data_IF_215972696554
#
_entry.id   IF_215972696554
#
_cell.length_a   1.000
_cell.length_b   1.000
_cell.length_c   1.000
_cell.angle_alpha   90.00
_cell.angle_beta   90.00
_cell.angle_gamma   90.00
#
_symmetry.space_group_name_H-M   'P 1'
#
loop_
_entity.id
_entity.type
_entity.pdbx_description
1 polymer ?
#
# COMPACT_ATOMS: atom_id res chain seq x y z
N UNK A 1 -6.63 28.46 1.29
CA UNK A 1 -7.19 26.95 1.58
C UNK A 1 -6.67 26.54 3.19
N UNK A 2 -6.82 26.00 4.11
CA UNK A 2 -6.66 25.16 4.82
C UNK A 2 -5.78 24.33 4.23
N UNK A 3 -4.14 23.95 4.53
CA UNK A 3 -3.21 23.31 3.93
C UNK A 3 -3.71 21.87 4.02
N UNK A 4 -3.66 21.42 3.06
CA UNK A 4 -3.73 20.19 2.17
C UNK A 4 -2.70 18.96 3.30
N UNK A 5 -3.21 18.50 4.36
CA UNK A 5 -1.64 17.66 5.47
C UNK A 5 -1.79 16.44 4.71
N UNK A 6 -0.53 15.84 4.28
CA UNK A 6 -0.38 14.46 3.81
C UNK A 6 -0.77 13.54 5.20
N UNK A 7 -1.51 12.86 4.77
CA UNK A 7 -1.62 11.75 5.10
C UNK A 7 -0.33 10.74 5.40
N UNK A 8 0.74 11.23 6.82
CA UNK A 8 1.52 9.42 6.72
C UNK A 8 1.64 9.32 8.18
N UNK A 9 1.70 8.23 8.41
CA UNK A 9 1.90 6.82 9.28
C UNK A 9 3.30 6.08 8.94
N UNK A 10 4.19 5.84 10.05
CA UNK A 10 5.24 5.12 10.26
C UNK A 10 4.57 3.96 11.48
N UNK A 11 4.32 2.69 11.62
CA UNK A 11 4.10 2.08 12.54
C UNK A 11 4.26 0.55 12.84
N UNK A 12 4.81 0.11 13.52
CA UNK A 12 5.28 -1.31 14.02
C UNK A 12 3.82 -1.98 13.91
N UNK A 13 3.89 -3.24 13.37
CA UNK A 13 2.42 -4.06 13.46
C UNK A 13 3.06 -5.60 13.47
N UNK A 14 2.59 -6.78 13.76
CA UNK A 14 2.53 -8.09 13.89
C UNK A 14 3.71 -8.50 12.34
N UNK A 15 4.55 -9.01 12.13
CA UNK A 15 5.75 -9.48 11.76
C UNK A 15 6.36 -8.35 10.97
N UNK A 16 6.14 -6.92 11.09
CA UNK A 16 6.89 -5.85 10.49
C UNK A 16 6.49 -4.36 10.96
N UNK A 17 6.62 -3.35 9.76
CA UNK A 17 5.96 -2.18 9.57
C UNK A 17 5.03 -1.89 8.78
N UNK A 18 4.52 -0.71 8.37
CA UNK A 18 3.75 -0.23 7.58
C UNK A 18 3.85 0.93 7.17
N UNK A 19 4.17 1.79 6.47
CA UNK A 19 5.13 3.25 6.03
C UNK A 19 3.71 3.51 5.07
N UNK A 20 2.75 4.37 5.10
CA UNK A 20 1.92 4.98 4.44
C UNK A 20 2.22 6.54 3.87
N UNK A 21 2.02 6.85 2.64
CA UNK A 21 1.82 7.92 2.29
C UNK A 21 0.82 8.35 1.56
N UNK A 22 0.01 9.44 1.63
CA UNK A 22 -1.26 10.19 0.53
C UNK A 22 -1.28 11.44 0.64
N UNK A 23 -1.01 12.00 -0.41
CA UNK A 23 -1.48 13.53 -0.20
C UNK A 23 -2.54 13.82 -1.39
N UNK A 24 -3.15 14.96 -1.30
CA UNK A 24 -4.29 15.29 -2.17
C UNK A 24 -3.39 15.81 -3.82
N UNK A 25 -3.74 15.38 -5.15
CA UNK A 25 -2.87 15.92 -6.39
C UNK A 25 -3.58 15.07 -7.25
N UNK A 26 -3.99 16.40 -7.97
CA UNK A 26 -5.13 16.41 -9.01
C UNK A 26 -4.01 16.06 -10.28
N UNK A 27 -2.93 15.71 -10.54
CA UNK A 27 -2.57 15.38 -11.66
C UNK A 27 -2.15 13.99 -11.41
N UNK A 28 -2.76 12.99 -10.56
CA UNK A 28 -3.16 12.10 -10.32
C UNK A 28 -4.09 10.95 -10.52
N UNK A 29 -4.62 9.88 -11.19
CA UNK A 29 -5.74 9.73 -11.20
C UNK A 29 -6.69 9.20 -9.49
N UNK A 30 -7.58 9.44 -9.31
CA UNK A 30 -8.62 9.71 -8.03
C UNK A 30 -7.85 11.26 -7.34
N UNK A 31 -6.86 11.53 -7.91
CA UNK A 31 -7.32 13.21 -7.43
C UNK A 31 -5.81 12.98 -5.78
N UNK A 32 -4.99 11.92 -6.05
CA UNK A 32 -4.27 11.31 -4.50
C UNK A 32 -2.78 10.72 -5.45
N UNK A 33 -1.65 11.44 -5.18
CA UNK A 33 -0.60 10.46 -5.00
C UNK A 33 -0.10 9.50 -3.83
N UNK A 34 -0.37 8.63 -3.83
CA UNK A 34 0.05 7.63 -2.38
C UNK A 34 1.02 6.53 -2.45
N UNK A 35 2.05 6.27 -1.42
CA UNK A 35 2.43 4.70 -1.22
C UNK A 35 2.38 4.30 0.03
N UNK A 36 1.83 3.42 -0.20
CA UNK A 36 1.58 2.42 1.13
C UNK A 36 2.35 0.91 0.71
N UNK A 37 2.85 0.91 2.35
CA UNK A 37 4.24 -0.48 2.08
C UNK A 37 4.70 -1.13 3.35
N UNK A 38 4.13 -2.56 2.97
CA UNK A 38 4.25 -3.24 4.18
C UNK A 38 5.97 -4.09 4.33
N UNK A 39 6.54 -4.23 5.67
CA UNK A 39 7.89 -3.97 4.93
C UNK A 39 7.97 -5.29 6.32
N UNK A 40 8.85 -6.71 5.67
CA UNK A 40 9.13 -7.42 7.44
C UNK A 40 10.94 -7.45 7.46
N UNK A 41 10.74 -7.11 8.77
CA UNK A 41 12.53 -7.03 9.19
C UNK A 41 14.05 -7.45 8.27
N UNK A 42 13.52 -9.05 8.20
CA UNK A 42 14.27 -9.89 7.26
C UNK A 42 14.09 -10.53 6.09
N UNK A 43 12.86 -9.90 5.36
CA UNK A 43 12.92 -10.19 3.76
C UNK A 43 12.39 -9.02 3.30
N UNK A 44 12.38 -8.08 3.67
CA UNK A 44 12.31 -6.92 2.91
C UNK A 44 10.69 -6.33 2.66
N UNK A 45 10.71 -5.58 1.75
CA UNK A 45 9.04 -4.69 1.49
C UNK A 45 8.66 -6.16 1.15
N UNK A 46 7.08 -6.51 1.25
CA UNK A 46 6.41 -7.50 1.12
C UNK A 46 5.36 -7.29 0.11
N UNK A 47 4.49 -6.06 0.70
CA UNK A 47 3.62 -5.33 0.21
C UNK A 47 3.58 -4.07 -0.60
N UNK A 48 3.27 -3.64 -1.69
CA UNK A 48 3.41 -1.67 -2.02
C UNK A 48 2.06 -1.59 -2.60
N UNK A 49 1.39 -0.55 -2.36
CA UNK A 49 0.34 -0.03 -3.28
C UNK A 49 1.05 1.80 -3.34
N UNK A 50 1.13 1.76 -4.72
CA UNK A 50 1.31 3.14 -4.79
C UNK A 50 1.03 3.28 -6.54
N UNK A 51 0.90 5.02 -6.93
CA UNK A 51 0.63 5.07 -8.42
C UNK A 51 1.63 6.24 -8.43
N UNK A 52 2.56 5.42 -8.40
CA UNK A 52 3.82 6.55 -8.94
C UNK A 52 4.15 6.50 -10.45
N UNK A 53 3.53 5.96 -11.10
CA UNK A 53 3.93 6.43 -12.77
C UNK A 53 2.64 5.52 -13.36
N UNK A 54 2.66 5.55 -14.39
CA UNK A 54 1.44 4.66 -15.32
C UNK A 54 2.13 3.24 -16.32
N UNK A 55 1.97 2.41 -15.87
CA UNK A 55 2.16 1.22 -16.80
C UNK A 55 1.18 0.48 -17.93
N UNK A 56 1.81 0.15 -19.13
CA UNK A 56 1.44 0.00 -19.71
C UNK A 56 0.18 -1.32 -19.87
N UNK A 57 0.59 -2.09 -18.78
CA UNK A 57 -0.61 -3.30 -18.99
C UNK A 57 -1.50 -3.13 -17.22
N UNK A 58 -1.22 -2.20 -16.44
CA UNK A 58 -1.50 -2.48 -14.77
C UNK A 58 -2.33 -0.99 -14.79
N UNK A 59 -1.84 0.19 -15.77
CA UNK A 59 -2.28 1.51 -15.45
C UNK A 59 -1.56 2.21 -14.34
N UNK A 60 -2.50 2.85 -13.76
CA UNK A 60 -1.53 3.83 -12.49
C UNK A 60 -1.86 3.14 -11.05
N UNK A 61 -3.00 2.37 -10.66
CA UNK A 61 -2.69 1.43 -9.54
C UNK A 61 -2.35 0.79 -9.54
N UNK A 62 -0.89 0.37 -8.59
CA UNK A 62 -0.24 -0.68 -8.70
C UNK A 62 -0.38 -1.53 -7.51
N UNK A 63 -0.42 -3.11 -7.48
CA UNK A 63 0.12 -3.48 -6.32
C UNK A 63 1.36 -4.34 -6.56
N UNK A 64 2.09 -4.58 -5.66
CA UNK A 64 3.27 -5.27 -5.86
C UNK A 64 3.57 -6.13 -4.63
N UNK A 65 3.77 -7.27 -4.85
CA UNK A 65 4.34 -8.43 -3.89
C UNK A 65 5.16 -8.69 -4.17
N UNK A 66 6.37 -9.06 -2.83
CA UNK A 66 7.06 -10.26 -2.85
C UNK A 66 7.23 -11.43 -4.02
N UNK A 67 6.31 -11.80 -3.54
CA UNK A 67 6.24 -13.88 -3.45
C UNK A 67 5.43 -13.82 -5.07
N UNK A 68 4.89 -12.88 -6.29
CA UNK A 68 4.54 -12.96 -7.09
C UNK A 68 4.36 -12.05 -8.17
N UNK A 69 3.49 -11.73 -9.08
CA UNK A 69 3.74 -10.49 -10.34
C UNK A 69 2.72 -9.39 -9.37
N UNK A 70 3.15 -8.28 -10.21
CA UNK A 70 2.67 -6.67 -10.01
C UNK A 70 1.11 -7.20 -10.59
N UNK A 71 -0.17 -6.30 -9.71
CA UNK A 71 -1.04 -6.53 -10.24
C UNK A 71 -1.85 -5.41 -10.51
N UNK A 72 -3.06 -4.60 -11.13
CA UNK A 72 -3.41 -3.47 -10.99
C UNK A 72 -4.22 -3.93 -9.90
N UNK A 73 -5.06 -2.44 -8.83
CA UNK A 73 -5.49 -2.32 -8.04
C UNK A 73 -6.92 -0.96 -8.05
N UNK A 74 -8.16 -1.84 -8.25
CA UNK A 74 -9.19 -0.73 -8.34
C UNK A 74 -8.72 -0.06 -7.19
N UNK A 75 -8.79 1.52 -7.62
CA UNK A 75 -8.71 2.71 -6.64
C UNK A 75 -10.58 3.58 -6.60
N UNK A 76 -11.15 3.47 -5.57
CA UNK A 76 -12.45 4.31 -5.49
C UNK A 76 -12.44 5.08 -4.81
N UNK A 77 -11.84 5.40 -3.96
CA UNK A 77 -11.29 6.42 -2.76
C UNK A 77 -9.78 6.26 -2.00
N UNK A 78 -9.34 7.45 -1.33
CA UNK A 78 -8.02 6.80 -0.26
C UNK A 78 -9.27 6.23 0.81
N UNK A 79 -9.40 6.41 1.48
CA UNK A 79 -10.22 5.55 2.51
C UNK A 79 -10.53 3.86 1.86
N UNK A 80 -10.92 3.50 1.11
CA UNK A 80 -11.05 2.33 1.09
C UNK A 80 -10.09 1.64 0.38
N UNK A 81 -9.13 2.53 0.08
CA UNK A 81 -7.53 1.86 -0.50
C UNK A 81 -7.04 1.16 0.89
N UNK A 82 -6.75 2.45 1.81
CA UNK A 82 -6.09 2.36 3.32
C UNK A 82 -6.30 1.16 3.64
N UNK A 83 -7.86 1.33 3.90
CA UNK A 83 -8.77 0.15 4.73
C UNK A 83 -8.39 -1.19 3.83
N UNK A 84 -8.30 -1.46 2.37
CA UNK A 84 -7.95 -2.78 1.19
C UNK A 84 -6.40 -2.92 1.96
N UNK A 85 -5.46 -2.21 1.56
CA UNK A 85 -4.11 -2.50 2.39
C UNK A 85 -3.78 -3.25 3.64
N UNK A 86 -4.36 -1.96 4.50
CA UNK A 86 -4.56 -2.64 6.20
C UNK A 86 -5.01 -4.37 6.05
N UNK A 87 -6.35 -4.24 5.64
CA UNK A 87 -6.59 -5.86 5.53
C UNK A 87 -5.99 -7.09 5.26
N UNK A 88 -4.88 -6.46 4.03
CA UNK A 88 -4.02 -7.46 2.92
C UNK A 88 -2.95 -7.22 3.91
N UNK A 89 -2.79 -6.56 4.62
CA UNK A 89 -1.41 -6.74 5.77
C UNK A 89 -1.70 -7.86 6.84
N UNK A 90 -2.87 -7.58 7.17
CA UNK A 90 -3.24 -8.35 8.69
C UNK A 90 -3.58 -9.93 7.89
N UNK A 91 -3.85 -10.00 6.81
CA UNK A 91 -4.04 -11.61 6.49
C UNK A 91 -2.85 -11.98 6.07
N UNK A 92 -1.53 -11.58 5.42
CA UNK A 92 -0.48 -11.39 5.77
C UNK A 92 0.46 -12.09 7.06
N UNK A 93 0.44 -11.08 7.98
CA UNK A 93 1.07 -10.99 9.06
C UNK A 93 0.23 -12.83 9.65
N UNK A 94 -1.04 -13.20 9.65
CA UNK A 94 -1.83 -14.00 10.57
C UNK A 94 -1.63 -15.14 9.70
N UNK A 95 -0.70 -15.27 8.09
CA UNK A 95 -0.67 -16.57 7.38
C UNK A 95 0.75 -16.93 8.08
N UNK A 96 1.60 -16.28 8.23
CA UNK A 96 3.17 -16.43 8.88
C UNK A 96 2.71 -16.87 10.01
N UNK A 97 2.04 -16.75 11.31
CA UNK A 97 1.96 -16.99 11.98
C UNK A 97 1.43 -18.88 11.99
N UNK A 98 0.69 -18.57 11.33
CA UNK A 98 -0.01 -20.16 10.96
C UNK A 98 0.83 -21.30 10.37
N UNK A 99 1.89 -20.57 9.55
CA UNK A 99 2.81 -21.61 8.77
C UNK A 99 3.64 -22.50 10.14
N UNK A 100 3.92 -21.90 11.21
CA UNK A 100 5.25 -22.35 11.91
C UNK A 100 4.55 -23.46 13.12
N UNK A 101 3.70 -23.76 12.98
CA UNK A 101 2.97 -24.62 14.05
C UNK A 101 3.62 -26.51 13.53
#
# INVERSE_FOLDING_TARGET
MPGTYPLELNRAVPGGRVEMFAIEDDDYPGGWFYRFQYYHPKEGEILRYDNAHDDEDLGWHHRHVSFGEDTEIAFQNITAHVTRFLQEVDHLTTIEETTHD
#
